data_IF_323412759759
#
_entry.id   IF_323412759759
#
_cell.length_a   1.000
_cell.length_b   1.000
_cell.length_c   1.000
_cell.angle_alpha   90.00
_cell.angle_beta   90.00
_cell.angle_gamma   90.00
#
_symmetry.space_group_name_H-M   'P 1'
#
loop_
_entity.id
_entity.type
_entity.pdbx_description
1 polymer ?
#
# COMPACT_ATOMS: atom_id res chain seq x y z
N UNK A 1 -1.33 -9.28 -1.98
CA UNK A 1 -2.83 -9.97 -2.27
C UNK A 1 -3.36 -9.36 -1.01
N UNK A 2 -5.09 -9.26 -1.27
CA UNK A 2 -5.66 -8.79 -0.36
C UNK A 2 -6.35 -10.23 0.07
N UNK A 3 -6.49 -10.22 1.29
CA UNK A 3 -7.57 -11.61 2.24
C UNK A 3 -8.61 -11.33 2.91
N UNK A 4 -9.15 -9.57 2.94
CA UNK A 4 -10.12 -9.72 3.76
C UNK A 4 -10.94 -8.36 2.90
N UNK A 5 -12.11 -8.52 2.92
CA UNK A 5 -13.05 -7.47 2.04
C UNK A 5 -12.74 -5.90 2.93
N UNK A 6 -13.52 -4.84 2.62
CA UNK A 6 -13.27 -3.50 2.90
C UNK A 6 -11.73 -2.62 2.28
N UNK A 7 -11.17 -2.83 1.60
CA UNK A 7 -9.55 -2.20 1.34
C UNK A 7 -10.03 -1.85 -0.15
N UNK A 8 -9.31 -0.34 0.36
CA UNK A 8 -9.14 0.35 -1.01
C UNK A 8 -7.96 0.68 -1.55
N UNK A 9 -7.61 0.04 -2.17
CA UNK A 9 -6.06 -0.34 -3.27
C UNK A 9 -5.84 0.98 -4.28
N UNK A 10 -4.91 1.65 -3.77
CA UNK A 10 -4.29 2.77 -4.84
C UNK A 10 -3.10 2.61 -5.40
N UNK A 11 -2.62 2.60 -6.52
CA UNK A 11 -1.38 2.27 -7.04
C UNK A 11 -1.54 3.35 -8.17
N UNK A 12 -0.48 4.60 -8.07
CA UNK A 12 -0.32 5.87 -8.96
C UNK A 12 -1.48 6.39 -9.02
N UNK A 13 -2.19 6.54 -9.84
CA UNK A 13 -3.51 7.21 -9.52
C UNK A 13 -4.92 6.41 -9.74
N UNK A 14 -4.91 5.03 -10.09
CA UNK A 14 -5.75 4.12 -10.33
C UNK A 14 -5.71 3.64 -8.38
N UNK A 15 -7.43 3.98 -8.61
CA UNK A 15 -7.47 3.58 -6.86
C UNK A 15 -8.73 2.50 -7.50
N UNK A 16 -8.68 0.89 -6.17
CA UNK A 16 -9.67 -0.34 -6.76
C UNK A 16 -10.37 -0.42 -5.48
N UNK A 17 -11.93 -0.96 -4.73
CA UNK A 17 -12.20 -1.21 -4.24
C UNK A 17 -11.79 -2.94 -4.29
N UNK A 18 -10.69 -3.46 -3.49
CA UNK A 18 -10.59 -4.91 -3.89
C UNK A 18 -10.94 -6.07 -3.17
N UNK A 19 -11.02 -7.09 -3.90
CA UNK A 19 -12.19 -8.11 -3.02
C UNK A 19 -10.91 -9.05 -2.98
N UNK A 20 -11.13 -9.93 -1.59
CA UNK A 20 -10.52 -11.16 -1.62
C UNK A 20 -9.78 -12.04 -2.66
N UNK A 21 -8.70 -12.27 -2.74
CA UNK A 21 -8.13 -12.78 -3.81
C UNK A 21 -7.62 -11.46 -4.77
N UNK A 22 -7.87 -10.81 -4.93
CA UNK A 22 -7.30 -9.61 -5.79
C UNK A 22 -5.66 -9.55 -6.24
N UNK A 23 -5.14 -9.23 -7.04
CA UNK A 23 -3.53 -9.22 -6.62
C UNK A 23 -3.17 -7.96 -7.40
N UNK A 24 -1.93 -7.22 -6.54
CA UNK A 24 -1.74 -5.83 -7.45
C UNK A 24 -0.03 -6.03 -7.29
N UNK A 25 0.42 -5.80 -8.21
CA UNK A 25 1.89 -5.66 -8.64
C UNK A 25 2.38 -4.43 -8.63
N UNK A 26 3.09 -3.43 -7.73
CA UNK A 26 3.89 -2.66 -7.32
C UNK A 26 5.12 -2.20 -8.25
N UNK A 27 5.38 -1.61 -9.18
CA UNK A 27 6.66 -1.09 -9.76
C UNK A 27 7.25 -0.74 -8.91
N UNK A 28 8.92 -0.35 -8.68
CA UNK A 28 9.39 0.23 -8.34
C UNK A 28 9.28 1.76 -8.27
N UNK A 29 9.17 2.81 -7.48
CA UNK A 29 9.09 3.64 -7.29
C UNK A 29 7.39 4.61 -7.75
N UNK A 30 6.96 3.20 -8.15
CA UNK A 30 5.48 3.54 -7.91
C UNK A 30 4.36 3.72 -6.50
N UNK A 31 3.71 5.05 -6.39
CA UNK A 31 3.27 5.49 -5.26
C UNK A 31 1.89 4.58 -4.65
N UNK A 32 1.93 3.89 -4.04
CA UNK A 32 0.27 2.81 -3.32
C UNK A 32 0.23 3.46 -2.02
N UNK A 33 -1.33 3.19 -1.80
CA UNK A 33 -1.69 3.08 -0.75
C UNK A 33 -3.17 2.15 -0.50
N UNK A 34 -2.74 1.74 0.82
CA UNK A 34 -4.09 0.91 1.18
C UNK A 34 -5.08 1.62 2.17
N UNK A 35 -5.94 1.98 1.77
CA UNK A 35 -6.71 2.09 3.22
C UNK A 35 -7.95 1.09 3.25
N UNK A 36 -8.12 1.23 4.57
CA UNK A 36 -9.63 0.25 5.29
C UNK A 36 -10.70 1.10 5.38
N UNK A 37 -11.22 0.92 4.45
CA UNK A 37 -12.36 2.01 4.00
C UNK A 37 -14.03 1.03 4.75
N UNK A 38 -13.55 -0.25 5.51
CA UNK A 38 -14.50 -0.83 6.01
C UNK A 38 -14.74 -1.02 7.59
N UNK A 39 -15.81 -1.42 8.51
CA UNK A 39 -15.36 -1.16 9.79
C UNK A 39 -14.85 -2.79 10.46
N UNK A 40 -14.48 -3.33 9.34
CA UNK A 40 -13.71 -4.83 10.21
C UNK A 40 -12.49 -5.00 9.84
N UNK A 41 -11.29 -5.50 10.52
CA UNK A 41 -9.59 -5.52 10.24
C UNK A 41 -9.80 -6.17 9.00
N UNK A 42 -9.09 -5.65 7.85
CA UNK A 42 -8.48 -5.88 6.94
C UNK A 42 -6.86 -6.60 6.98
N UNK A 43 -6.67 -7.65 6.04
CA UNK A 43 -5.39 -8.15 6.11
C UNK A 43 -4.68 -8.07 4.50
N UNK A 44 -3.39 -8.14 4.27
CA UNK A 44 -2.70 -8.26 3.16
C UNK A 44 -1.40 -9.48 2.95
N UNK A 45 -1.45 -9.76 2.29
CA UNK A 45 0.15 -10.64 2.05
C UNK A 45 0.84 -9.66 0.92
N UNK A 46 2.10 -9.36 1.69
CA UNK A 46 2.97 -8.74 0.54
C UNK A 46 4.08 -9.45 0.32
N UNK A 47 4.69 -9.55 -1.18
CA UNK A 47 5.65 -10.29 -1.34
C UNK A 47 6.62 -9.28 -1.96
N UNK A 48 7.65 -8.73 -1.75
CA UNK A 48 9.14 -8.33 -2.23
C UNK A 48 9.94 -8.90 -2.84
N UNK A 49 9.89 -8.73 -4.16
CA UNK A 49 10.98 -9.48 -5.04
C UNK A 49 12.16 -8.80 -5.24
N UNK A 50 13.10 -9.36 -5.36
CA UNK A 50 14.48 -9.11 -5.99
C UNK A 50 15.28 -8.21 -4.03
N UNK A 51 15.95 -7.40 -4.67
CA UNK A 51 16.61 -6.67 -3.18
C UNK A 51 16.04 -5.72 -2.86
N UNK A 52 15.89 -5.98 -1.45
CA UNK A 52 15.11 -4.83 -0.58
C UNK A 52 15.51 -4.74 0.84
N UNK A 53 15.39 -3.66 1.20
CA UNK A 53 14.99 -2.83 1.94
C UNK A 53 14.75 -1.98 3.16
N UNK A 54 14.23 -2.07 4.58
CA UNK A 54 13.26 -1.19 5.28
C UNK A 54 13.78 -0.06 4.82
N UNK A 55 14.90 0.92 4.54
CA UNK A 55 15.61 1.80 4.28
C UNK A 55 15.23 2.46 2.74
N UNK A 56 14.63 1.65 2.10
CA UNK A 56 14.23 1.92 0.86
C UNK A 56 12.91 2.51 0.52
N UNK A 57 12.19 2.84 1.92
CA UNK A 57 11.11 3.24 1.36
C UNK A 57 10.61 4.98 2.05
N UNK A 58 9.92 5.42 0.75
CA UNK A 58 9.68 6.63 0.78
C UNK A 58 8.34 7.17 1.13
N UNK A 59 8.13 8.54 1.91
CA UNK A 59 6.66 8.38 2.50
C UNK A 59 6.17 9.84 2.33
N UNK A 60 5.29 10.17 1.31
CA UNK A 60 4.92 10.71 0.74
C UNK A 60 4.01 11.63 1.23
N UNK A 61 3.19 11.17 2.47
CA UNK A 61 1.75 10.94 3.05
C UNK A 61 1.81 11.07 4.14
N UNK A 62 1.78 11.19 5.33
CA UNK A 62 1.20 10.52 7.13
C UNK A 62 0.18 11.02 7.46
N UNK A 63 -0.92 10.29 7.72
CA UNK A 63 -1.92 11.12 8.61
C UNK A 63 -1.20 10.58 10.16
N UNK A 64 -0.12 10.44 10.73
CA UNK A 64 -0.12 9.99 12.04
C UNK A 64 1.28 10.75 12.55
N UNK A 65 1.95 11.94 11.92
CA UNK A 65 3.11 12.69 12.32
C UNK A 65 4.38 12.02 12.30
N UNK A 66 4.26 10.58 11.42
CA UNK A 66 5.64 10.59 10.87
C UNK A 66 6.28 11.07 9.78
N UNK A 67 7.67 10.75 9.69
CA UNK A 67 8.70 11.77 9.13
C UNK A 67 7.98 11.48 7.69
N UNK A 68 7.97 12.58 6.81
CA UNK A 68 7.78 12.31 5.05
C UNK A 68 9.56 12.02 4.67
N UNK A 69 9.98 11.35 3.60
CA UNK A 69 10.93 11.11 3.21
C UNK A 69 10.72 11.04 1.59
N UNK A 70 11.73 11.41 0.61
CA UNK A 70 12.82 12.27 1.00
C UNK A 70 11.83 14.23 1.62
N UNK A 71 12.58 14.99 2.19
CA UNK A 71 12.47 16.01 2.74
C UNK A 71 12.15 17.17 2.10
N UNK A 72 12.35 17.22 0.62
CA UNK A 72 11.90 18.15 -0.45
C UNK A 72 10.92 18.27 -0.79
#
# INVERSE_FOLDING_TARGET
MVLDPGLLVQIGNRSVEANPGDEFIVSAEEPHRIKNVGDERGRVLEVAYGYTTEEDTFRLQDDYGRPLEPDW
#
